data_IF_171008982272
#
_entry.id   IF_171008982272
#
_cell.length_a   1.000
_cell.length_b   1.000
_cell.length_c   1.000
_cell.angle_alpha   90.00
_cell.angle_beta   90.00
_cell.angle_gamma   90.00
#
_symmetry.space_group_name_H-M   'P 1'
#
loop_
_entity.id
_entity.type
_entity.pdbx_description
1 polymer ?
#
# COMPACT_ATOMS: atom_id res chain seq x y z
N UNK A 1 -36.37 -23.23 -20.01
CA UNK A 1 -36.42 -22.39 -18.65
C UNK A 1 -35.48 -21.61 -18.36
N UNK A 2 -35.19 -20.08 -19.01
CA UNK A 2 -33.84 -19.35 -18.36
C UNK A 2 -34.05 -19.11 -17.01
N UNK A 3 -32.90 -18.93 -16.73
CA UNK A 3 -32.96 -18.40 -15.14
C UNK A 3 -32.62 -17.22 -15.35
N UNK A 4 -33.38 -16.63 -15.04
CA UNK A 4 -33.37 -15.25 -14.63
C UNK A 4 -32.46 -14.82 -13.37
N UNK A 5 -31.40 -13.95 -13.49
CA UNK A 5 -30.40 -13.72 -12.76
C UNK A 5 -31.50 -12.78 -11.45
N UNK A 6 -31.89 -13.42 -10.79
CA UNK A 6 -32.14 -12.16 -9.84
C UNK A 6 -31.19 -11.41 -8.74
N UNK A 7 -31.16 -10.37 -8.80
CA UNK A 7 -30.29 -9.01 -7.98
C UNK A 7 -29.52 -8.27 -8.51
N UNK A 8 -28.79 -7.99 -9.51
CA UNK A 8 -28.80 -7.05 -9.84
C UNK A 8 -29.07 -5.60 -10.50
N UNK A 9 -28.67 -4.68 -9.77
CA UNK A 9 -29.30 -3.75 -10.78
C UNK A 9 -28.44 -3.37 -11.68
N UNK A 10 -29.25 -2.86 -13.15
CA UNK A 10 -28.54 -2.35 -14.10
C UNK A 10 -27.39 -0.92 -13.85
N UNK A 11 -26.02 -1.41 -13.71
CA UNK A 11 -24.86 0.09 -13.63
C UNK A 11 -25.74 1.08 -14.94
N UNK A 12 -25.43 2.17 -14.00
CA UNK A 12 -26.45 3.71 -14.56
C UNK A 12 -24.61 4.21 -15.76
N UNK A 13 -24.60 4.81 -16.51
CA UNK A 13 -24.22 5.17 -17.26
C UNK A 13 -23.61 6.97 -16.97
N UNK A 14 -22.50 6.45 -16.11
CA UNK A 14 -21.99 7.74 -15.64
C UNK A 14 -20.73 8.52 -16.40
N UNK A 15 -20.36 9.25 -16.71
CA UNK A 15 -19.39 9.80 -17.51
C UNK A 15 -17.91 9.49 -16.85
N UNK A 16 -16.82 9.06 -17.44
CA UNK A 16 -15.73 8.34 -16.87
C UNK A 16 -14.29 9.07 -17.26
N UNK A 17 -14.43 10.39 -17.51
CA UNK A 17 -13.37 11.55 -18.24
C UNK A 17 -12.47 11.56 -16.40
N UNK A 18 -13.12 11.79 -15.82
CA UNK A 18 -12.64 12.17 -14.82
C UNK A 18 -11.35 10.96 -13.92
N UNK A 19 -11.50 9.40 -14.60
CA UNK A 19 -10.99 8.75 -13.95
C UNK A 19 -9.21 8.87 -14.76
N UNK A 20 -8.35 9.41 -14.39
CA UNK A 20 -7.16 9.87 -14.87
C UNK A 20 -5.67 8.93 -14.72
N UNK A 21 -5.97 8.09 -13.74
CA UNK A 21 -5.14 7.44 -13.51
C UNK A 21 -4.71 6.11 -14.44
N UNK A 22 -3.37 6.01 -14.44
CA UNK A 22 -2.46 5.08 -15.59
C UNK A 22 -2.18 3.85 -14.52
N UNK A 23 -1.99 3.48 -15.76
CA UNK A 23 -1.45 1.45 -15.01
C UNK A 23 -0.11 1.54 -14.53
N UNK A 24 1.13 1.99 -14.86
CA UNK A 24 1.45 1.88 -14.15
C UNK A 24 1.84 2.48 -12.64
N UNK A 25 1.18 3.81 -12.34
CA UNK A 25 0.72 4.54 -11.08
C UNK A 25 0.02 3.32 -10.30
N UNK A 26 -1.38 3.18 -11.27
CA UNK A 26 -2.21 2.56 -9.97
C UNK A 26 -1.22 1.27 -9.54
N UNK A 27 -0.82 0.25 -10.66
CA UNK A 27 -0.03 -0.56 -9.82
C UNK A 27 1.37 -0.48 -8.88
N UNK A 28 1.69 0.33 -8.46
CA UNK A 28 2.71 0.78 -7.45
C UNK A 28 1.98 1.05 -6.20
N UNK A 29 1.13 2.18 -6.54
CA UNK A 29 -0.01 2.34 -4.83
C UNK A 29 -0.28 0.97 -5.07
N UNK A 30 -1.04 0.11 -5.24
CA UNK A 30 -1.69 -1.60 -4.82
C UNK A 30 -0.41 -2.15 -4.36
N UNK A 31 0.45 -2.01 -4.97
CA UNK A 31 2.04 -2.50 -4.58
C UNK A 31 1.96 -2.15 -2.92
N UNK A 32 2.17 -0.70 -2.84
CA UNK A 32 2.18 0.19 -1.44
C UNK A 32 1.63 -0.66 -0.58
N UNK A 33 0.11 -0.76 -0.50
CA UNK A 33 -0.95 -0.89 0.33
C UNK A 33 -0.61 -2.74 1.00
N UNK A 34 0.19 -3.20 0.21
CA UNK A 34 0.67 -4.59 0.63
C UNK A 34 2.03 -4.21 1.66
N UNK A 35 2.41 -3.07 0.97
CA UNK A 35 4.01 -2.42 1.95
C UNK A 35 3.43 -2.57 3.24
N UNK A 36 2.32 -1.68 3.15
CA UNK A 36 2.23 -1.25 4.60
C UNK A 36 1.86 -1.97 5.06
N UNK A 37 0.53 -2.60 5.12
CA UNK A 37 0.39 -3.75 6.13
C UNK A 37 1.28 -5.41 6.32
N UNK A 38 2.11 -5.38 5.44
CA UNK A 38 3.53 -5.91 5.99
C UNK A 38 4.12 -5.48 7.47
N UNK A 39 4.30 -3.77 7.16
CA UNK A 39 5.24 -2.98 7.80
C UNK A 39 4.26 -3.30 9.53
N UNK A 40 2.95 -3.22 9.18
CA UNK A 40 1.91 -2.85 10.16
C UNK A 40 2.38 -4.38 10.76
N UNK A 41 1.79 -5.39 10.41
CA UNK A 41 2.45 -6.97 10.97
C UNK A 41 3.52 -7.10 11.41
N UNK A 42 4.53 -6.54 10.99
CA UNK A 42 6.15 -6.97 11.73
C UNK A 42 5.87 -6.00 13.01
N UNK A 43 4.84 -4.44 12.80
CA UNK A 43 5.24 -3.84 14.45
C UNK A 43 4.50 -4.23 15.02
N UNK A 44 3.48 -4.91 15.20
CA UNK A 44 2.30 -6.28 15.78
C UNK A 44 3.41 -6.75 16.19
N UNK A 45 4.49 -7.75 15.76
CA UNK A 45 5.20 -8.91 16.16
C UNK A 45 6.50 -8.14 17.10
N UNK A 46 6.66 -7.22 16.63
CA UNK A 46 7.51 -6.16 17.61
C UNK A 46 6.98 -6.32 18.71
N UNK A 47 5.93 -5.37 18.91
CA UNK A 47 4.89 -5.22 20.28
C UNK A 47 4.68 -6.17 21.15
N UNK A 48 4.25 -7.65 20.37
CA UNK A 48 4.16 -8.61 21.51
C UNK A 48 5.33 -9.32 21.61
N UNK A 49 6.35 -9.49 20.99
CA UNK A 49 7.50 -9.93 21.62
C UNK A 49 8.01 -8.90 22.72
N UNK A 50 7.97 -7.59 22.91
CA UNK A 50 8.35 -6.99 24.03
C UNK A 50 7.69 -6.95 25.22
N UNK A 51 6.14 -7.40 24.95
CA UNK A 51 5.07 -7.39 26.04
C UNK A 51 5.00 -9.07 26.31
N UNK A 52 6.15 -9.56 25.86
CA UNK A 52 6.04 -10.92 26.63
C UNK A 52 6.30 -10.49 28.05
N UNK A 53 5.90 -11.55 29.10
CA UNK A 53 6.84 -11.20 30.73
C UNK A 53 7.95 -11.86 30.85
N UNK A 54 8.83 -12.71 30.15
CA UNK A 54 9.87 -13.26 29.80
C UNK A 54 10.87 -11.75 29.77
N UNK A 55 10.39 -10.42 28.69
CA UNK A 55 11.08 -9.53 28.04
C UNK A 55 10.60 -8.43 28.75
N UNK A 56 9.30 -8.09 29.44
CA UNK A 56 8.93 -6.94 29.82
C UNK A 56 9.49 -5.64 29.43
N UNK A 57 9.20 -5.08 28.37
CA UNK A 57 9.70 -3.87 28.19
C UNK A 57 8.23 -2.89 27.61
N UNK A 58 7.58 -2.73 28.32
CA UNK A 58 6.35 -1.67 28.51
C UNK A 58 6.54 -0.27 27.53
N UNK A 59 7.91 -0.17 27.83
CA UNK A 59 8.09 1.18 26.58
C UNK A 59 8.10 0.77 24.80
N UNK A 60 9.32 -0.10 24.94
CA UNK A 60 8.93 -0.84 23.12
C UNK A 60 7.70 -1.15 22.52
N UNK A 61 7.05 -1.92 23.88
CA UNK A 61 5.79 -2.59 22.99
C UNK A 61 4.65 -1.83 22.54
N UNK A 62 4.67 -0.08 23.51
CA UNK A 62 3.90 0.74 23.27
C UNK A 62 4.40 1.28 21.76
N UNK A 63 5.49 1.55 21.47
CA UNK A 63 6.13 2.09 20.46
C UNK A 63 6.20 1.54 19.26
N UNK A 64 5.95 0.07 19.46
CA UNK A 64 5.50 -1.08 18.24
C UNK A 64 4.04 -1.43 18.53
N UNK A 65 3.70 -0.95 18.70
CA UNK A 65 1.82 -1.06 18.87
C UNK A 65 1.55 0.28 18.57
N UNK A 66 1.71 1.32 18.82
CA UNK A 66 1.86 2.69 17.90
C UNK A 66 1.95 2.95 16.29
N UNK A 67 3.38 2.44 16.41
CA UNK A 67 3.69 2.13 14.38
C UNK A 67 2.89 1.11 13.99
N UNK A 68 2.47 -0.24 14.29
CA UNK A 68 1.83 -0.64 13.75
C UNK A 68 0.22 -0.12 13.55
N UNK A 69 -0.33 0.63 14.15
CA UNK A 69 -1.40 1.22 14.42
C UNK A 69 -1.57 2.36 13.09
N UNK A 70 -0.19 2.76 12.94
CA UNK A 70 0.36 4.30 11.86
C UNK A 70 0.02 3.38 10.49
N UNK A 71 0.79 2.28 10.50
CA UNK A 71 0.69 1.74 9.58
C UNK A 71 -0.11 1.25 8.39
N UNK A 72 -1.35 0.90 9.47
CA UNK A 72 -2.34 0.39 8.95
C UNK A 72 -3.30 1.65 8.56
N UNK A 73 -3.07 3.54 9.21
CA UNK A 73 -3.41 4.39 8.68
C UNK A 73 -3.18 4.55 7.19
N UNK A 74 -1.48 4.49 7.16
CA UNK A 74 -1.44 4.61 5.60
C UNK A 74 -1.65 3.08 4.58
N UNK A 75 -1.65 2.03 4.70
CA UNK A 75 -2.62 1.37 3.76
C UNK A 75 -4.23 2.09 3.79
N UNK A 76 -5.06 2.78 4.83
CA UNK A 76 -5.95 2.57 4.28
C UNK A 76 -6.00 4.31 3.56
N UNK A 77 -5.03 5.26 3.77
CA UNK A 77 -5.03 6.49 3.18
C UNK A 77 -4.80 6.02 1.66
N UNK A 78 -3.88 4.79 1.52
CA UNK A 78 -3.87 5.01 -0.23
C UNK A 78 -5.26 3.86 -0.74
N UNK A 79 -5.45 3.36 -0.31
CA UNK A 79 -7.05 2.83 -0.64
C UNK A 79 -8.18 3.75 -0.57
N UNK A 80 -8.03 4.83 -0.07
CA UNK A 80 -9.24 5.75 -0.12
C UNK A 80 -8.65 6.66 -1.03
N UNK A 81 -6.94 7.05 -1.23
CA UNK A 81 -6.76 7.76 -2.23
C UNK A 81 -7.48 7.17 -3.61
N UNK A 82 -6.85 5.91 -4.24
CA UNK A 82 -7.62 5.01 -5.18
C UNK A 82 -9.20 4.57 -5.27
N UNK A 83 -9.72 4.87 -4.28
CA UNK A 83 -10.75 4.75 -4.64
C UNK A 83 -11.40 6.24 -5.09
N UNK A 84 -11.15 7.75 -4.43
CA UNK A 84 -11.22 8.89 -4.57
C UNK A 84 -11.15 8.73 -6.22
N UNK A 85 -10.05 8.29 -6.84
CA UNK A 85 -9.40 8.44 -8.10
C UNK A 85 -10.55 7.38 -9.37
N UNK A 86 -11.45 6.98 -8.38
CA UNK A 86 -12.24 5.47 -9.49
C UNK A 86 -11.96 4.55 -9.84
N UNK A 87 -10.72 4.32 -8.88
CA UNK A 87 -9.81 2.67 -8.82
C UNK A 87 -10.78 2.07 -8.02
N UNK A 88 -10.12 0.61 -8.14
CA UNK A 88 -10.58 -0.45 -7.17
C UNK A 88 -11.62 -0.77 -7.58
N UNK A 89 -12.38 -0.71 -8.55
CA UNK A 89 -13.92 -1.24 -8.88
C UNK A 89 -13.92 -2.92 -9.39
N UNK A 90 -13.09 -3.29 -9.46
CA UNK A 90 -12.06 -5.17 -9.66
C UNK A 90 -11.44 -5.03 -9.26
N UNK A 91 -10.86 -6.42 -8.70
CA UNK A 91 -10.27 -6.89 -8.35
C UNK A 91 -9.53 -6.70 -6.60
N UNK A 92 -10.33 -6.48 -6.22
CA UNK A 92 -9.95 -5.92 -4.34
C UNK A 92 -9.18 -6.94 -3.87
N UNK A 93 -9.96 -7.97 -4.04
CA UNK A 93 -9.29 -9.35 -2.94
C UNK A 93 -7.81 -9.74 -3.87
N UNK A 94 -7.38 -8.74 -4.31
CA UNK A 94 -5.74 -9.28 -4.95
C UNK A 94 -4.86 -8.15 -4.11
N UNK A 95 -5.74 -6.89 -3.63
CA UNK A 95 -5.11 -5.76 -2.89
C UNK A 95 -4.49 -6.48 -1.61
N UNK A 96 -4.92 -7.46 -0.98
CA UNK A 96 -4.79 -7.69 0.41
C UNK A 96 -4.05 -9.13 0.14
N UNK A 97 -3.01 -9.63 0.18
CA UNK A 97 -1.92 -11.21 0.62
C UNK A 97 -1.89 -11.03 1.62
N UNK A 98 -2.27 -12.16 2.54
CA UNK A 98 -1.96 -12.70 3.95
C UNK A 98 -0.64 -12.06 4.33
N UNK A 99 -0.37 -10.78 5.08
CA UNK A 99 0.97 -10.53 6.02
C UNK A 99 1.66 -11.12 6.85
N UNK A 100 2.41 -11.25 6.89
CA UNK A 100 3.29 -12.05 7.98
C UNK A 100 4.72 -11.61 8.16
N UNK A 101 5.03 -11.53 9.17
CA UNK A 101 6.46 -11.20 9.52
C UNK A 101 7.40 -11.58 9.66
N UNK A 102 8.37 -11.03 9.02
CA UNK A 102 9.44 -11.99 8.99
C UNK A 102 10.40 -12.36 10.06
N UNK A 103 10.33 -11.84 11.10
CA UNK A 103 10.76 -12.23 12.42
C UNK A 103 10.22 -12.00 13.55
N UNK A 104 10.08 -12.86 14.24
CA UNK A 104 9.28 -12.37 15.88
C UNK A 104 9.70 -12.63 17.21
N UNK A 105 11.31 -12.65 17.04
CA UNK A 105 12.28 -12.19 18.28
C UNK A 105 13.66 -11.82 17.95
N UNK A 106 13.60 -10.83 19.43
CA UNK A 106 14.38 -9.75 19.27
C UNK A 106 15.26 -10.23 20.34
N UNK A 107 16.64 -10.50 20.63
CA UNK A 107 17.67 -10.42 21.62
C UNK A 107 17.78 -8.63 22.49
N UNK A 108 17.43 -7.55 21.59
CA UNK A 108 17.48 -6.24 22.69
C UNK A 108 16.78 -5.34 21.38
N UNK A 109 16.69 -4.28 22.52
CA UNK A 109 15.68 -3.27 21.92
C UNK A 109 16.52 -2.63 20.82
N UNK A 110 18.08 -2.85 20.55
CA UNK A 110 18.81 -1.97 19.46
C UNK A 110 18.65 -2.82 18.41
N UNK A 111 18.53 -3.94 18.53
CA UNK A 111 18.33 -4.69 17.14
C UNK A 111 17.01 -4.26 16.82
N UNK A 112 15.88 -4.82 17.75
CA UNK A 112 14.31 -4.06 17.06
C UNK A 112 14.32 -2.83 16.80
N UNK A 113 15.14 -1.74 17.24
CA UNK A 113 15.19 -0.48 16.53
C UNK A 113 16.19 -0.43 14.87
N UNK A 114 16.93 -1.28 15.16
CA UNK A 114 17.73 -1.46 13.38
C UNK A 114 16.57 -2.23 12.23
N UNK A 115 15.90 -2.71 12.83
CA UNK A 115 15.24 -3.75 12.01
C UNK A 115 13.90 -2.45 11.58
N UNK A 116 13.17 -2.00 12.82
CA UNK A 116 12.53 -1.01 12.41
C UNK A 116 13.12 0.26 11.69
N UNK A 117 14.03 0.72 11.85
CA UNK A 117 14.94 1.62 10.51
C UNK A 117 15.02 1.34 9.31
N UNK A 118 15.38 -0.33 9.13
CA UNK A 118 15.14 -0.96 7.65
C UNK A 118 13.89 -0.87 7.39
N UNK A 119 12.70 -1.04 8.01
CA UNK A 119 11.62 -0.77 7.60
C UNK A 119 11.43 -0.06 7.17
N UNK A 120 11.94 1.01 7.55
CA UNK A 120 11.43 2.79 7.57
C UNK A 120 11.95 3.19 5.97
N UNK A 121 13.18 2.76 6.10
CA UNK A 121 13.75 3.03 4.67
C UNK A 121 13.47 2.49 3.32
N UNK A 122 13.12 0.95 3.16
CA UNK A 122 12.71 0.31 2.41
C UNK A 122 11.18 0.50 2.27
N UNK A 123 10.27 1.10 2.84
CA UNK A 123 8.81 1.67 3.06
C UNK A 123 9.52 2.99 2.29
N UNK A 124 10.32 3.68 2.63
CA UNK A 124 10.65 5.34 1.83
C UNK A 124 11.07 5.39 0.54
N UNK A 125 11.43 4.02 -0.01
CA UNK A 125 12.01 3.81 -0.88
C UNK A 125 11.48 3.69 -1.91
N UNK A 126 10.26 2.96 -1.78
CA UNK A 126 8.83 2.41 -2.23
C UNK A 126 8.06 3.44 -2.89
N UNK A 127 8.01 4.49 -1.60
CA UNK A 127 7.31 5.69 -1.86
C UNK A 127 8.19 6.76 -2.72
N UNK A 128 9.01 6.62 -2.93
CA UNK A 128 10.25 7.45 -3.91
C UNK A 128 10.08 6.69 -5.21
N UNK A 129 10.00 5.11 -5.07
CA UNK A 129 9.72 4.67 -6.42
C UNK A 129 8.11 4.90 -6.97
N UNK A 130 6.76 5.20 -6.12
CA UNK A 130 5.66 5.57 -6.67
C UNK A 130 5.52 7.00 -6.85
N UNK A 131 6.08 8.31 -6.33
CA UNK A 131 6.69 9.50 -6.92
C UNK A 131 6.98 9.56 -8.34
N UNK A 132 7.95 8.64 -8.28
CA UNK A 132 8.72 8.94 -9.76
C UNK A 132 7.97 8.36 -11.08
N UNK A 133 7.09 6.88 -10.83
CA UNK A 133 6.78 6.40 -11.80
C UNK A 133 4.84 6.90 -11.68
N UNK A 134 4.52 7.81 -11.07
CA UNK A 134 3.33 8.59 -11.00
C UNK A 134 3.60 10.13 -11.64
N UNK A 135 4.60 10.46 -11.70
CA UNK A 135 5.03 11.76 -12.37
C UNK A 135 5.71 11.56 -13.71
N UNK A 136 6.57 10.16 -13.59
CA UNK A 136 6.48 9.88 -15.26
C UNK A 136 6.74 8.26 -15.36
N UNK A 137 5.43 7.82 -15.77
CA UNK A 137 4.85 6.71 -15.71
C UNK A 137 5.70 6.31 -16.84
N UNK A 138 6.12 4.61 -16.83
CA UNK A 138 7.09 4.15 -17.69
C UNK A 138 6.01 3.74 -18.67
N UNK A 139 6.67 3.84 -19.80
CA UNK A 139 5.83 3.59 -21.51
C UNK A 139 6.30 2.00 -21.48
N UNK A 140 5.86 0.87 -20.71
CA UNK A 140 6.04 -0.47 -21.07
C UNK A 140 4.88 -1.46 -21.99
N UNK A 141 5.32 -0.69 -23.47
CA UNK A 141 4.87 -1.13 -24.47
C UNK A 141 4.29 -3.07 -24.41
N UNK A 142 3.18 -3.44 -23.82
CA UNK A 142 2.99 -4.64 -24.14
C UNK A 142 3.53 -5.16 -25.94
N UNK A 143 4.57 -5.97 -26.27
CA UNK A 143 4.58 -6.82 -27.05
C UNK A 143 4.81 -5.86 -28.84
N UNK A 144 5.91 -4.92 -28.74
CA UNK A 144 6.30 -4.39 -29.99
C UNK A 144 5.66 -3.55 -31.20
N UNK A 145 4.45 -3.22 -30.64
CA UNK A 145 3.80 -2.14 -31.27
C UNK A 145 4.43 -0.46 -31.16
N UNK A 146 4.72 0.53 -31.82
CA UNK A 146 5.27 1.51 -31.30
C UNK A 146 4.58 2.45 -30.45
N UNK A 147 5.33 2.87 -29.67
CA UNK A 147 4.56 3.35 -28.51
C UNK A 147 4.45 5.02 -28.51
N UNK A 148 3.69 5.56 -28.88
CA UNK A 148 3.88 7.13 -29.43
C UNK A 148 3.09 7.54 -28.71
N UNK A 149 2.73 7.05 -27.26
CA UNK A 149 2.03 7.51 -26.08
C UNK A 149 2.66 7.78 -25.19
N UNK A 150 3.04 9.44 -24.89
CA UNK A 150 3.40 9.99 -23.97
C UNK A 150 2.07 10.67 -23.21
N UNK A 151 2.26 9.59 -22.04
CA UNK A 151 1.14 10.07 -20.95
C UNK A 151 1.00 12.08 -20.48
N UNK A 152 0.53 12.49 -21.13
CA UNK A 152 0.50 13.59 -20.44
C UNK A 152 -0.51 13.38 -18.93
N UNK A 153 0.30 12.54 -18.24
CA UNK A 153 -0.59 12.29 -17.12
C UNK A 153 1.38 12.88 -15.94
N UNK A 154 0.69 13.89 -15.04
CA UNK A 154 1.31 14.05 -13.79
C UNK A 154 0.11 14.00 -12.59
N UNK A 155 0.79 13.25 -11.75
CA UNK A 155 -0.21 13.27 -9.91
C UNK A 155 0.60 13.60 -9.15
N UNK A 156 0.91 15.07 -8.89
CA UNK A 156 1.64 15.35 -7.78
C UNK A 156 0.77 15.62 -6.88
N UNK A 157 -0.62 15.29 -6.82
CA UNK A 157 -0.98 14.93 -5.27
C UNK A 157 -0.82 13.37 -4.75
N UNK A 158 -0.10 12.47 -5.52
CA UNK A 158 -0.07 11.32 -4.94
C UNK A 158 1.19 11.59 -4.10
N UNK A 159 1.98 12.44 -4.26
CA UNK A 159 3.21 12.77 -3.44
C UNK A 159 2.65 13.37 -1.79
N UNK A 160 1.34 13.98 -1.54
CA UNK A 160 0.76 14.49 -0.34
C UNK A 160 0.03 12.63 0.19
N UNK A 161 -0.13 12.28 -0.44
CA UNK A 161 -0.85 10.91 0.41
C UNK A 161 0.17 9.45 0.43
N UNK A 162 1.47 9.64 -0.15
CA UNK A 162 2.58 8.37 -0.38
C UNK A 162 3.58 8.97 0.83
N UNK A 163 3.53 10.29 1.32
CA UNK A 163 5.20 10.88 1.70
C UNK A 163 4.47 11.37 3.18
N UNK A 164 2.96 10.95 3.44
CA UNK A 164 2.58 11.10 4.83
C UNK A 164 3.68 10.23 6.23
N UNK A 165 4.58 9.72 5.78
CA UNK A 165 5.65 8.95 7.14
C UNK A 165 6.39 10.05 8.38
#
# INVERSE_FOLDING_TARGET
MSHASLGQLAQGNIPTKWITMVDPCIKKMREQVQVELRAAVSYLAMGAHFSKDTVNRPGFAKIFFDAASEEREHAIKIIEYLLMRGELTSKVGQLIKNPMPAKESWETGVEALKDALGLETDVTIKIRDIIKECETPTNKCKDGVDCEQTYDFNDYHVSYYSAAK
#
